data_IF_058241489022
#
_entry.id   IF_058241489022
#
_cell.length_a   1.000
_cell.length_b   1.000
_cell.length_c   1.000
_cell.angle_alpha   90.00
_cell.angle_beta   90.00
_cell.angle_gamma   90.00
#
_symmetry.space_group_name_H-M   'P 1'
#
loop_
_entity.id
_entity.type
_entity.pdbx_description
1 polymer ?
#
# COMPACT_ATOMS: atom_id res chain seq x y z
N UNK A 1 -9.27 -21.24 14.85
CA UNK A 1 -8.35 -20.32 13.49
C UNK A 1 -7.42 -19.14 13.99
N UNK A 2 -6.11 -18.87 13.54
CA UNK A 2 -5.51 -17.98 14.47
C UNK A 2 -5.66 -16.61 13.35
N UNK A 3 -5.92 -15.38 14.32
CA UNK A 3 -6.38 -14.01 14.30
C UNK A 3 -5.75 -13.42 12.37
N UNK A 4 -6.29 -13.03 11.84
CA UNK A 4 -5.65 -12.88 10.40
C UNK A 4 -5.51 -10.77 10.55
N UNK A 5 -4.44 -10.42 10.50
CA UNK A 5 -4.36 -8.94 10.73
C UNK A 5 -4.14 -8.20 9.50
N UNK A 6 -4.91 -7.40 8.98
CA UNK A 6 -5.32 -6.77 7.81
C UNK A 6 -4.80 -4.93 7.96
N UNK A 7 -4.35 -5.17 7.37
CA UNK A 7 -3.67 -3.45 6.99
C UNK A 7 -3.79 -2.70 6.05
N UNK A 8 -4.64 -1.32 6.66
CA UNK A 8 -5.11 -0.73 5.22
C UNK A 8 -4.18 0.50 4.92
N UNK A 9 -3.44 0.78 4.04
CA UNK A 9 -2.54 1.56 3.70
C UNK A 9 -2.93 2.66 2.85
N UNK A 10 -3.29 3.79 3.83
CA UNK A 10 -3.71 5.14 3.13
C UNK A 10 -2.62 6.11 3.18
N UNK A 11 -1.99 5.93 1.86
CA UNK A 11 -0.99 6.66 1.48
C UNK A 11 -1.48 7.60 0.49
N UNK A 12 -0.71 8.45 0.37
CA UNK A 12 -0.70 9.90 -0.64
C UNK A 12 0.12 9.51 -1.70
N UNK A 13 -0.44 9.30 -3.20
CA UNK A 13 0.14 8.81 -4.15
C UNK A 13 0.08 10.02 -5.13
N UNK A 14 1.25 9.82 -6.30
CA UNK A 14 1.30 11.15 -7.12
C UNK A 14 0.91 10.79 -8.62
N UNK A 15 -0.13 10.98 -8.97
CA UNK A 15 -0.13 10.87 -10.54
C UNK A 15 0.65 11.59 -11.65
N UNK A 16 1.35 10.05 -12.33
CA UNK A 16 1.80 9.56 -13.12
C UNK A 16 3.42 9.22 -12.76
N UNK A 17 3.52 9.44 -10.98
CA UNK A 17 5.06 8.68 -10.50
C UNK A 17 4.77 7.63 -10.37
N UNK A 18 4.79 6.44 -11.17
CA UNK A 18 4.90 5.27 -11.30
C UNK A 18 6.12 4.57 -10.39
N UNK A 19 7.16 5.21 -10.70
CA UNK A 19 8.36 4.40 -9.82
C UNK A 19 8.25 5.11 -8.30
N UNK A 20 8.01 6.58 -8.12
CA UNK A 20 7.78 6.70 -6.72
C UNK A 20 6.54 6.12 -6.02
N UNK A 21 5.35 5.79 -6.43
CA UNK A 21 4.27 5.12 -6.16
C UNK A 21 4.83 3.83 -5.98
N UNK A 22 5.26 2.87 -7.09
CA UNK A 22 5.69 1.88 -6.21
C UNK A 22 6.47 1.72 -5.50
N UNK A 23 7.73 2.39 -5.53
CA UNK A 23 8.57 2.65 -3.75
C UNK A 23 7.62 2.91 -2.57
N UNK A 24 6.57 3.74 -2.56
CA UNK A 24 5.67 3.32 -1.49
C UNK A 24 5.26 2.44 -1.15
N UNK A 25 4.47 2.07 -2.11
CA UNK A 25 3.76 0.87 -1.63
C UNK A 25 5.01 -0.72 -1.75
N UNK A 26 6.11 -0.47 -1.67
CA UNK A 26 6.89 -1.39 -1.22
C UNK A 26 7.10 -0.78 0.33
N UNK A 27 7.86 0.14 0.74
CA UNK A 27 7.57 1.04 2.16
C UNK A 27 6.00 0.04 3.21
N UNK A 28 5.30 0.66 2.44
CA UNK A 28 4.07 0.70 3.09
C UNK A 28 3.63 -0.96 3.52
N UNK A 29 3.99 -1.98 2.42
CA UNK A 29 3.81 -3.60 2.37
C UNK A 29 4.73 -3.69 3.65
N UNK A 30 6.36 -3.52 3.49
CA UNK A 30 7.37 -3.99 4.32
C UNK A 30 6.52 -3.59 6.01
N UNK A 31 6.26 -2.28 6.53
CA UNK A 31 5.69 -1.62 7.77
C UNK A 31 4.11 -2.67 8.16
N UNK A 32 3.16 -3.03 6.80
CA UNK A 32 2.82 -4.42 7.00
C UNK A 32 3.01 -5.28 7.54
N UNK A 33 3.50 -5.79 7.35
CA UNK A 33 4.78 -7.19 7.50
C UNK A 33 5.33 -6.80 9.05
N UNK A 34 5.83 -5.89 9.05
CA UNK A 34 6.55 -5.77 10.30
C UNK A 34 5.36 -5.74 11.86
N UNK A 35 4.18 -5.20 11.45
CA UNK A 35 3.08 -4.73 12.13
C UNK A 35 2.19 -6.31 12.26
N UNK A 36 2.96 -7.33 11.70
CA UNK A 36 2.09 -9.15 11.44
C UNK A 36 1.04 -9.05 10.80
N UNK A 37 0.67 -8.14 9.72
CA UNK A 37 -0.26 -8.15 8.80
C UNK A 37 -0.39 -9.08 8.16
N UNK A 38 -1.21 -9.76 7.60
CA UNK A 38 -1.19 -10.68 6.42
C UNK A 38 -1.45 -11.00 5.24
N UNK A 39 -2.45 -9.39 5.22
CA UNK A 39 -2.70 -8.95 3.94
C UNK A 39 -2.40 -7.34 4.17
N UNK A 40 -2.23 -6.46 3.41
CA UNK A 40 -2.28 -5.03 3.06
C UNK A 40 -3.24 -4.59 1.85
N UNK A 41 -3.98 -3.86 1.67
CA UNK A 41 -5.21 -3.10 1.30
C UNK A 41 -4.14 -1.62 0.72
N UNK A 42 -4.03 -1.51 -0.46
CA UNK A 42 -4.37 -0.30 -0.92
C UNK A 42 -5.28 0.32 -1.50
N UNK A 43 -5.04 2.29 -2.02
CA UNK A 43 -5.98 2.64 -2.87
C UNK A 43 -6.12 2.35 -4.19
N UNK A 44 -7.41 2.55 -4.72
CA UNK A 44 -7.53 2.25 -6.44
C UNK A 44 -6.49 3.00 -7.20
N UNK A 45 -5.80 2.73 -8.08
CA UNK A 45 -4.78 3.31 -8.81
C UNK A 45 -3.21 3.46 -8.24
N UNK A 46 -3.37 2.94 -6.93
CA UNK A 46 -2.32 3.53 -6.33
C UNK A 46 -0.91 3.24 -6.89
N UNK A 47 -0.68 2.58 -7.91
CA UNK A 47 0.45 2.29 -9.03
C UNK A 47 0.60 4.04 -10.19
N UNK A 48 -0.35 4.07 -10.15
CA UNK A 48 -0.18 5.14 -11.48
C UNK A 48 -0.66 6.46 -10.71
N UNK A 49 -1.22 6.44 -9.47
CA UNK A 49 -2.11 7.62 -8.90
C UNK A 49 -3.47 8.10 -9.47
N UNK A 50 -4.48 8.81 -8.59
CA UNK A 50 -5.74 9.19 -9.16
C UNK A 50 -6.12 10.88 -8.62
N UNK A 51 -6.59 11.85 -9.17
CA UNK A 51 -7.44 11.18 -10.67
C UNK A 51 -6.87 11.25 -11.76
N UNK A 52 -7.20 10.47 -12.75
CA UNK A 52 -8.35 10.93 -13.92
C UNK A 52 -9.43 10.57 -13.60
#
# INVERSE_FOLDING_TARGET
MSPRRIALAQINTTVGDIRGNARKILEYAERAREAGASLVLFPELAVTGYPP
#
